data_IF_698788614157
#
_entry.id   IF_698788614157
#
_cell.length_a   1.000
_cell.length_b   1.000
_cell.length_c   1.000
_cell.angle_alpha   90.00
_cell.angle_beta   90.00
_cell.angle_gamma   90.00
#
_symmetry.space_group_name_H-M   'P 1'
#
loop_
_entity.id
_entity.type
_entity.pdbx_description
1 polymer ?
#
# COMPACT_ATOMS: atom_id res chain seq x y z
N UNK A 1 -32.31 45.84 18.15
CA UNK A 1 -30.96 46.52 17.50
C UNK A 1 -30.54 45.26 16.64
N UNK A 2 -30.82 45.45 16.03
CA UNK A 2 -29.14 44.39 14.54
C UNK A 2 -28.74 45.12 14.39
N UNK A 3 -27.35 44.69 13.72
CA UNK A 3 -26.15 45.41 13.39
C UNK A 3 -25.59 44.61 12.37
N UNK A 4 -25.23 45.13 11.02
CA UNK A 4 -24.59 44.24 9.97
C UNK A 4 -23.41 44.08 10.46
N UNK A 5 -22.62 43.22 9.04
CA UNK A 5 -21.15 43.07 8.83
C UNK A 5 -21.18 41.09 8.54
N UNK A 6 -21.79 41.44 7.07
CA UNK A 6 -21.01 41.77 6.34
C UNK A 6 -19.44 41.33 5.72
N UNK A 7 -19.34 40.08 4.90
CA UNK A 7 -18.17 39.70 4.33
C UNK A 7 -17.87 38.62 3.54
N UNK A 8 -18.58 38.94 2.44
CA UNK A 8 -18.45 38.83 1.24
C UNK A 8 -17.29 39.22 1.01
N UNK A 9 -16.14 37.78 0.48
CA UNK A 9 -15.12 38.01 -0.16
C UNK A 9 -15.00 36.58 -1.53
N UNK A 10 -15.20 37.47 -2.78
CA UNK A 10 -14.77 36.36 -4.04
C UNK A 10 -13.25 36.75 -4.05
N UNK A 11 -12.95 35.58 -4.45
CA UNK A 11 -12.00 35.78 -5.38
C UNK A 11 -12.10 34.60 -6.92
N UNK A 12 -12.57 35.15 -8.10
CA UNK A 12 -11.84 35.49 -9.05
C UNK A 12 -11.06 34.26 -9.81
N UNK A 13 -12.40 33.26 -10.76
CA UNK A 13 -11.69 33.49 -12.16
C UNK A 13 -10.48 33.63 -12.46
N UNK A 14 -9.71 33.10 -13.21
CA UNK A 14 -9.27 32.86 -14.35
C UNK A 14 -8.65 31.96 -14.79
N UNK A 15 -9.28 31.11 -16.17
CA UNK A 15 -8.69 30.70 -17.46
C UNK A 15 -7.85 29.45 -17.29
N UNK A 16 -8.18 28.09 -18.00
CA UNK A 16 -7.26 27.25 -18.36
C UNK A 16 -6.47 28.35 -19.48
N UNK A 17 -5.32 28.09 -19.94
CA UNK A 17 -4.38 28.33 -20.93
C UNK A 17 -3.81 26.89 -21.39
N UNK A 18 -4.68 26.50 -22.59
CA UNK A 18 -4.33 25.61 -23.31
C UNK A 18 -2.97 25.32 -23.22
N UNK A 19 -2.49 23.75 -23.47
CA UNK A 19 -1.10 23.36 -24.02
C UNK A 19 -0.51 23.55 -24.83
N UNK A 20 0.51 24.06 -25.48
CA UNK A 20 1.57 24.06 -26.31
C UNK A 20 2.92 24.22 -25.99
N UNK A 21 3.80 22.75 -26.34
CA UNK A 21 4.79 22.07 -26.35
C UNK A 21 5.46 23.32 -27.04
N UNK A 22 6.82 23.20 -26.91
CA UNK A 22 7.82 23.16 -28.02
C UNK A 22 8.88 21.72 -27.17
N UNK A 23 9.61 21.13 -28.40
CA UNK A 23 10.55 20.37 -27.97
C UNK A 23 11.63 19.72 -27.63
N UNK A 24 11.78 18.48 -26.87
CA UNK A 24 13.34 18.09 -26.84
C UNK A 24 13.65 17.54 -25.20
N UNK A 25 14.25 16.21 -25.40
CA UNK A 25 15.34 15.61 -24.57
C UNK A 25 13.91 14.48 -24.18
N UNK A 26 13.43 13.38 -23.95
CA UNK A 26 12.81 12.45 -23.42
C UNK A 26 13.27 11.90 -22.11
N UNK A 27 13.96 12.87 -20.93
CA UNK A 27 13.99 12.36 -19.93
C UNK A 27 12.45 11.75 -19.59
N UNK A 28 12.37 10.86 -19.62
CA UNK A 28 11.14 9.97 -18.33
C UNK A 28 11.41 10.74 -17.05
N UNK A 29 10.77 11.74 -16.18
CA UNK A 29 11.12 12.24 -14.82
C UNK A 29 10.31 10.48 -14.16
N UNK A 30 11.09 9.80 -13.88
CA UNK A 30 10.72 8.80 -13.06
C UNK A 30 10.32 9.35 -11.58
N UNK A 31 9.48 10.12 -11.68
CA UNK A 31 8.61 10.42 -10.47
C UNK A 31 9.35 9.37 -9.16
N UNK A 32 10.17 10.18 -8.50
CA UNK A 32 11.13 9.35 -7.06
C UNK A 32 10.03 9.55 -6.44
N UNK A 33 8.67 9.03 -6.03
CA UNK A 33 8.00 8.75 -5.40
C UNK A 33 8.49 7.41 -4.50
N UNK A 34 7.99 6.88 -3.47
CA UNK A 34 7.89 5.55 -3.25
C UNK A 34 6.76 4.53 -4.02
N UNK A 35 7.33 4.02 -4.07
CA UNK A 35 6.58 2.35 -5.12
C UNK A 35 5.29 2.37 -4.00
N UNK A 36 4.37 2.37 -4.27
CA UNK A 36 3.38 2.11 -3.13
C UNK A 36 2.19 1.13 -4.30
N UNK A 37 1.26 0.59 -3.20
CA UNK A 37 0.39 -0.27 -3.74
C UNK A 37 -1.06 -0.13 -2.97
N UNK A 38 -2.29 0.44 -3.24
CA UNK A 38 -3.09 0.30 -2.54
C UNK A 38 -4.03 -1.13 -2.90
N UNK A 39 -4.08 -1.94 -1.85
CA UNK A 39 -4.53 -3.16 -1.67
C UNK A 39 -5.94 -3.08 -0.66
N UNK A 40 -7.02 -3.80 -1.81
CA UNK A 40 -8.13 -3.75 -1.33
C UNK A 40 -8.65 -5.22 -0.81
N UNK A 41 -8.81 -5.87 0.55
CA UNK A 41 -9.31 -6.69 1.25
C UNK A 41 -10.55 -6.54 2.09
N UNK A 42 -11.13 -7.87 1.36
CA UNK A 42 -12.21 -8.40 2.92
C UNK A 42 -12.19 -8.38 4.43
N UNK A 43 -12.71 -7.22 4.68
CA UNK A 43 -12.44 -7.69 6.74
C UNK A 43 -12.71 -8.76 7.22
N UNK A 44 -12.32 -8.81 8.52
CA UNK A 44 -12.92 -9.81 9.37
C UNK A 44 -14.81 -9.83 9.00
N UNK A 45 -15.61 -8.16 9.27
CA UNK A 45 -16.62 -8.25 9.31
C UNK A 45 -17.45 -8.39 7.59
N UNK A 46 -18.36 -8.75 7.45
CA UNK A 46 -19.15 -9.33 6.38
C UNK A 46 -19.25 -7.78 6.07
N UNK A 47 -19.26 -7.28 4.87
CA UNK A 47 -19.50 -6.19 4.00
C UNK A 47 -18.18 -5.20 4.71
N UNK A 48 -17.19 -5.52 5.14
CA UNK A 48 -16.52 -4.46 5.48
C UNK A 48 -15.30 -4.09 4.59
N UNK A 49 -14.89 -3.30 3.80
CA UNK A 49 -13.47 -3.55 3.09
C UNK A 49 -12.63 -2.56 3.85
N UNK A 50 -11.41 -3.26 3.93
CA UNK A 50 -9.99 -2.98 4.26
C UNK A 50 -9.12 -2.37 3.06
N UNK A 51 -8.56 -1.02 3.26
CA UNK A 51 -7.50 -0.62 2.02
C UNK A 51 -5.95 -0.60 2.99
N UNK A 52 -5.21 -1.38 2.21
CA UNK A 52 -3.74 -1.05 2.92
C UNK A 52 -2.87 -0.41 1.93
N UNK A 53 -2.01 0.46 2.01
CA UNK A 53 -1.01 0.77 1.81
C UNK A 53 -0.13 0.28 1.67
N UNK A 54 0.80 -0.83 0.79
CA UNK A 54 1.84 -1.13 0.75
C UNK A 54 2.82 -0.53 0.12
N UNK A 55 3.80 0.17 0.70
CA UNK A 55 5.05 0.81 0.45
C UNK A 55 6.41 0.15 0.00
N UNK A 56 6.92 -0.28 -0.96
CA UNK A 56 8.28 -0.83 -0.90
C UNK A 56 9.16 -0.40 -0.35
N UNK A 57 9.95 -0.83 0.05
CA UNK A 57 11.31 -0.53 0.80
C UNK A 57 12.20 0.08 -0.27
N UNK A 58 13.48 0.01 0.03
CA UNK A 58 14.02 0.86 -0.99
C UNK A 58 15.04 -0.34 -1.90
N UNK A 59 14.22 -1.82 -1.74
CA UNK A 59 14.72 -3.29 -2.49
C UNK A 59 14.15 -3.02 -3.71
N UNK A 60 14.46 -3.17 -4.77
CA UNK A 60 14.38 -3.31 -6.35
C UNK A 60 13.54 -4.79 -6.45
N UNK A 61 13.32 -5.67 -5.79
CA UNK A 61 12.27 -6.35 -5.56
C UNK A 61 11.08 -6.78 -5.00
N UNK A 62 11.21 -5.51 -3.46
CA UNK A 62 10.23 -5.23 -3.13
C UNK A 62 9.10 -4.17 -4.39
N UNK A 63 10.36 -3.50 -4.55
CA UNK A 63 8.83 -2.46 -5.60
C UNK A 63 8.18 -3.66 -6.52
N UNK A 64 9.50 -4.16 -6.58
CA UNK A 64 8.48 -5.46 -8.26
C UNK A 64 7.43 -5.97 -7.40
N UNK A 65 7.39 -6.24 -6.36
CA UNK A 65 6.77 -6.78 -5.64
C UNK A 65 4.97 -6.01 -5.37
N UNK A 66 5.55 -4.47 -5.08
CA UNK A 66 4.39 -3.86 -5.07
C UNK A 66 3.96 -3.09 -6.05
N UNK A 67 4.90 -3.10 -7.26
CA UNK A 67 4.21 -3.20 -8.57
C UNK A 67 2.86 -4.67 -9.12
N UNK A 68 3.44 -5.66 -8.84
CA UNK A 68 2.65 -6.77 -8.74
C UNK A 68 1.24 -6.27 -8.13
N UNK A 69 1.21 -6.25 -7.20
CA UNK A 69 -0.11 -6.03 -6.34
C UNK A 69 -0.90 -4.87 -6.83
N UNK A 70 -0.02 -3.80 -7.39
CA UNK A 70 -1.06 -2.58 -8.51
C UNK A 70 -1.77 -3.47 -9.19
N UNK A 71 -1.40 -5.01 -9.98
CA UNK A 71 -1.84 -5.25 -11.24
C UNK A 71 -2.96 -6.41 -10.62
N UNK A 72 -2.92 -6.82 -9.19
CA UNK A 72 -3.65 -7.87 -8.88
C UNK A 72 -2.84 -9.23 -9.50
N UNK A 73 -1.20 -9.47 -9.63
CA UNK A 73 -0.95 -10.14 -10.13
C UNK A 73 -0.33 -10.66 -8.64
N UNK A 74 -0.94 -11.55 -7.94
CA UNK A 74 -0.48 -11.80 -6.53
C UNK A 74 0.44 -12.67 -6.79
N UNK A 75 0.70 -14.06 -7.65
CA UNK A 75 1.86 -14.56 -7.78
C UNK A 75 2.87 -14.47 -8.31
N UNK A 76 2.98 -13.29 -8.78
CA UNK A 76 4.28 -12.75 -8.98
C UNK A 76 4.66 -11.16 -8.20
N UNK A 77 3.72 -10.79 -7.46
CA UNK A 77 3.69 -10.02 -5.73
C UNK A 77 4.38 -10.81 -4.54
N UNK A 78 4.05 -12.33 -4.78
CA UNK A 78 4.74 -13.25 -3.67
C UNK A 78 6.19 -13.42 -4.05
N UNK A 79 6.80 -13.40 -5.41
CA UNK A 79 7.78 -13.56 -6.37
C UNK A 79 8.74 -12.74 -5.64
N UNK A 80 8.34 -11.31 -6.34
CA UNK A 80 9.10 -10.46 -5.88
C UNK A 80 8.83 -9.73 -4.39
N UNK A 81 8.41 -10.42 -3.38
CA UNK A 81 8.39 -10.36 -2.12
C UNK A 81 9.79 -11.51 -1.28
N UNK A 82 9.30 -12.30 -2.14
CA UNK A 82 10.28 -13.30 -1.87
C UNK A 82 11.92 -13.44 -1.83
N UNK A 83 12.22 -12.52 -3.13
CA UNK A 83 13.13 -12.20 -3.57
C UNK A 83 14.03 -10.71 -2.51
N UNK A 84 12.58 -9.87 -2.28
CA UNK A 84 13.35 -9.06 -1.39
C UNK A 84 13.66 -9.42 -0.23
N UNK A 85 13.41 -10.26 0.39
CA UNK A 85 13.25 -11.19 1.71
C UNK A 85 14.54 -11.85 1.63
N UNK A 86 15.39 -12.16 0.32
CA UNK A 86 16.21 -13.11 0.27
C UNK A 86 17.37 -12.08 0.58
N UNK A 87 17.14 -11.01 0.15
CA UNK A 87 17.99 -9.66 0.21
C UNK A 87 18.31 -9.07 1.61
N UNK A 88 17.21 -8.83 2.11
CA UNK A 88 16.28 -8.43 3.52
C UNK A 88 16.21 -9.52 3.93
N UNK A 89 16.40 -10.45 4.75
CA UNK A 89 15.45 -10.95 5.56
C UNK A 89 14.29 -10.26 6.81
N UNK A 90 14.83 -9.45 7.12
CA UNK A 90 14.42 -8.50 8.07
C UNK A 90 13.44 -7.11 7.67
N UNK A 91 13.15 -7.33 6.69
CA UNK A 91 12.31 -6.58 5.90
C UNK A 91 10.56 -6.74 6.51
N UNK A 92 10.46 -5.58 6.89
CA UNK A 92 9.08 -5.87 7.63
C UNK A 92 8.04 -5.38 6.39
N UNK A 93 7.91 -4.45 5.70
CA UNK A 93 6.98 -4.14 4.49
C UNK A 93 7.41 -5.71 3.70
N UNK A 94 8.20 -5.42 3.26
CA UNK A 94 8.51 -6.82 2.55
C UNK A 94 7.51 -8.54 2.92
N UNK A 95 7.87 -8.74 4.00
CA UNK A 95 6.61 -9.57 5.22
C UNK A 95 5.47 -9.37 5.23
N UNK A 96 5.01 -8.15 5.10
CA UNK A 96 3.72 -7.59 5.36
C UNK A 96 3.23 -7.76 3.14
N UNK A 97 3.80 -7.52 2.78
CA UNK A 97 3.78 -7.71 0.92
C UNK A 97 3.40 -8.66 0.38
N UNK A 98 4.15 -9.74 1.04
CA UNK A 98 4.15 -11.09 0.76
C UNK A 98 2.94 -11.49 1.53
N UNK A 99 2.78 -11.42 2.93
CA UNK A 99 1.70 -11.79 3.66
C UNK A 99 0.10 -11.15 2.61
N UNK A 100 -0.26 -10.20 2.70
CA UNK A 100 -0.50 -10.03 1.51
C UNK A 100 -1.16 -11.11 -0.15
N UNK A 101 -0.12 -11.11 -0.27
CA UNK A 101 -0.30 -11.97 -1.54
C UNK A 101 -0.55 -12.78 -1.69
N UNK A 102 -0.30 -13.69 0.30
CA UNK A 102 -0.03 -15.52 -0.23
C UNK A 102 -1.92 -15.13 0.45
N UNK A 103 -2.45 -13.86 1.01
CA UNK A 103 -4.05 -13.91 1.91
C UNK A 103 -4.88 -14.09 0.40
N UNK A 104 -4.38 -13.09 -0.65
CA UNK A 104 -5.14 -13.03 -2.08
C UNK A 104 -5.44 -14.51 -2.89
N UNK A 105 -4.31 -15.19 -2.79
CA UNK A 105 -4.16 -15.90 -3.36
C UNK A 105 -4.53 -17.53 -2.49
N UNK A 106 -5.44 -17.21 -1.06
CA UNK A 106 -5.60 -18.25 -0.72
C UNK A 106 -4.86 -19.21 0.85
N UNK A 107 -3.52 -18.78 0.85
CA UNK A 107 -2.42 -19.11 1.78
C UNK A 107 -2.52 -18.60 2.84
N UNK A 108 -3.74 -18.75 3.74
CA UNK A 108 -3.73 -17.66 4.71
C UNK A 108 -3.02 -18.53 5.65
N UNK A 109 -2.28 -19.96 5.73
CA UNK A 109 -1.54 -20.16 7.37
C UNK A 109 -0.65 -19.46 6.94
N UNK A 110 0.01 -19.21 5.22
CA UNK A 110 1.47 -18.83 5.34
C UNK A 110 1.69 -17.40 5.11
N UNK A 111 0.13 -16.60 4.97
CA UNK A 111 0.16 -15.21 5.45
C UNK A 111 0.30 -14.83 6.51
N UNK A 112 -1.16 -15.45 7.58
CA UNK A 112 -0.52 -14.91 8.72
C UNK A 112 1.01 -15.03 9.30
N UNK A 113 1.72 -16.31 9.28
CA UNK A 113 2.88 -16.58 9.44
C UNK A 113 4.16 -14.80 9.08
N UNK A 114 3.91 -14.60 8.17
CA UNK A 114 4.20 -13.48 7.31
C UNK A 114 3.66 -12.37 8.42
N UNK A 115 2.49 -11.81 8.31
CA UNK A 115 1.61 -11.19 9.34
C UNK A 115 2.43 -10.95 10.59
N UNK A 116 2.46 -12.25 10.94
CA UNK A 116 3.12 -11.90 12.87
C UNK A 116 4.55 -11.73 12.51
N UNK A 117 5.11 -12.31 11.36
CA UNK A 117 6.83 -11.61 11.56
C UNK A 117 6.66 -10.69 11.38
N UNK A 118 6.60 -9.55 10.02
CA UNK A 118 6.12 -8.29 10.37
C UNK A 118 5.84 -7.21 11.33
N UNK A 119 4.89 -8.01 12.38
CA UNK A 119 4.68 -7.37 13.68
C UNK A 119 5.48 -7.70 14.67
N UNK A 120 6.32 -8.41 14.49
CA UNK A 120 7.81 -8.96 15.20
C UNK A 120 8.58 -8.06 15.06
N UNK A 121 9.10 -7.65 13.88
CA UNK A 121 9.94 -6.73 13.09
C UNK A 121 10.01 -5.60 13.35
N UNK A 122 8.79 -4.62 13.63
CA UNK A 122 8.86 -3.24 14.09
C UNK A 122 8.90 -3.02 15.20
N UNK A 123 10.43 -2.17 15.43
CA UNK A 123 10.81 -1.99 17.16
C UNK A 123 10.67 -1.22 18.03
N UNK A 124 9.30 -0.52 17.52
CA UNK A 124 8.80 0.69 18.04
C UNK A 124 7.38 0.75 18.78
N UNK A 125 6.30 0.66 17.65
CA UNK A 125 5.19 0.10 18.49
C UNK A 125 4.53 -0.64 17.35
N UNK A 126 3.32 -1.77 17.51
CA UNK A 126 2.66 -2.39 16.80
C UNK A 126 2.19 -1.60 15.88
N UNK A 127 2.48 -1.89 14.87
CA UNK A 127 1.92 -0.95 13.15
C UNK A 127 0.62 -1.09 13.20
N UNK A 128 -0.82 -0.83 13.57
CA UNK A 128 -1.86 -1.29 13.27
C UNK A 128 -2.23 -1.70 12.43
N UNK A 129 -1.95 -1.58 11.01
CA UNK A 129 -2.36 -2.59 9.94
C UNK A 129 -1.59 -4.23 10.34
N UNK A 130 -0.50 -4.40 10.72
CA UNK A 130 -0.20 -5.31 11.43
C UNK A 130 -1.29 -6.38 12.00
N UNK A 131 -1.21 -6.05 13.12
CA UNK A 131 -2.43 -6.41 13.81
C UNK A 131 -4.01 -6.99 13.31
N UNK A 132 -4.07 -5.30 12.56
CA UNK A 132 -5.75 -5.91 11.88
C UNK A 132 -5.77 -7.41 11.04
N UNK A 133 -4.15 -7.39 10.18
CA UNK A 133 -4.59 -8.08 9.25
C UNK A 133 -4.03 -9.57 9.83
N UNK A 134 -3.43 -9.94 10.86
CA UNK A 134 -3.34 -10.60 11.99
C UNK A 134 -4.59 -11.55 12.33
N UNK A 135 -5.39 -10.53 12.97
CA UNK A 135 -6.77 -10.86 13.42
C UNK A 135 -7.91 -11.09 12.27
N UNK A 136 -7.59 -10.34 10.97
CA UNK A 136 -8.73 -10.81 9.92
C UNK A 136 -8.17 -12.17 9.35
N UNK A 137 -7.29 -12.66 9.14
CA UNK A 137 -6.62 -13.73 8.53
C UNK A 137 -6.87 -15.21 9.45
N UNK A 138 -6.57 -14.66 10.82
CA UNK A 138 -7.36 -15.33 11.95
C UNK A 138 -9.03 -15.90 12.28
N UNK A 139 -9.73 -15.11 11.93
CA UNK A 139 -11.16 -14.66 11.69
C UNK A 139 -11.30 -15.55 10.32
N UNK A 140 -10.73 -15.94 9.01
CA UNK A 140 -11.14 -16.47 7.70
C UNK A 140 -10.34 -17.38 8.19
N UNK A 141 -9.77 -18.19 9.24
CA UNK A 141 -9.56 -19.41 9.50
C UNK A 141 -10.12 -20.04 10.77
N UNK A 142 -11.18 -19.53 10.65
CA UNK A 142 -12.27 -19.89 12.03
C UNK A 142 -11.54 -20.08 13.08
N UNK A 143 -9.98 -19.31 13.43
CA UNK A 143 -10.00 -19.46 14.96
C UNK A 143 -9.34 -17.67 15.51
#
# INVERSE_FOLDING_TARGET
>A
MKSHLGRTLAFVLLSSPLFVAPACHTVKNVVLGPVEAVVTVTSATPGQLEQYIVIASANSHAEAGVRALQKEDWALAATGFRQALIDDAEDDASHFGLGIALEMTGDLPLALAHFETANRLTSEAPVDMYVVSIARVKAKQGR
#
